data_IF_718584934749
#
_entry.id   IF_718584934749
#
_cell.length_a   1.000
_cell.length_b   1.000
_cell.length_c   1.000
_cell.angle_alpha   90.00
_cell.angle_beta   90.00
_cell.angle_gamma   90.00
#
_symmetry.space_group_name_H-M   'P 1'
#
loop_
_entity.id
_entity.type
_entity.pdbx_description
1 polymer ?
#
# COMPACT_ATOMS: atom_id res chain seq x y z
N UNK A 1 -5.62 11.51 10.92
CA UNK A 1 -4.87 10.42 10.39
C UNK A 1 -4.77 9.09 11.94
N UNK A 2 -5.04 8.37 11.67
CA UNK A 2 -4.44 7.26 12.67
C UNK A 2 -2.90 6.90 12.79
N UNK A 3 -3.16 7.15 14.80
CA UNK A 3 -1.65 6.76 14.97
C UNK A 3 -1.54 6.11 16.08
N UNK A 4 -0.42 5.39 16.07
CA UNK A 4 -0.50 4.07 16.99
C UNK A 4 0.19 4.09 17.92
N UNK A 5 -0.43 4.49 19.36
CA UNK A 5 -0.07 4.93 20.62
C UNK A 5 0.49 3.83 21.80
N UNK A 6 0.50 2.60 21.18
CA UNK A 6 1.24 1.59 22.00
C UNK A 6 2.41 0.37 20.97
N UNK A 7 3.04 0.35 21.93
CA UNK A 7 4.05 -0.92 21.49
C UNK A 7 3.32 -1.91 20.84
N UNK A 8 3.12 -2.47 21.54
CA UNK A 8 2.64 -4.29 20.93
C UNK A 8 1.13 -4.21 19.88
N UNK A 9 0.86 -3.01 19.74
CA UNK A 9 -0.38 -2.62 18.47
C UNK A 9 0.47 -2.72 17.25
N UNK A 10 1.73 -1.70 17.43
CA UNK A 10 2.43 -1.73 16.69
C UNK A 10 3.17 -2.77 15.79
N UNK A 11 3.69 -3.73 17.08
CA UNK A 11 4.48 -4.68 16.63
C UNK A 11 3.35 -5.93 15.36
N UNK A 12 2.39 -5.71 16.01
CA UNK A 12 0.91 -6.46 15.30
C UNK A 12 1.32 -5.97 14.42
N UNK A 13 0.86 -4.73 14.10
CA UNK A 13 0.60 -4.18 12.67
C UNK A 13 1.98 -4.72 11.92
N UNK A 14 3.31 -4.71 12.30
CA UNK A 14 4.19 -4.84 11.60
C UNK A 14 4.41 -6.13 11.05
N UNK A 15 3.95 -7.41 11.73
CA UNK A 15 3.60 -8.86 11.76
C UNK A 15 2.51 -8.40 10.43
N UNK A 16 1.41 -7.99 10.57
CA UNK A 16 0.35 -8.12 9.40
C UNK A 16 1.46 -7.78 8.14
N UNK A 17 1.87 -6.62 8.06
CA UNK A 17 2.73 -6.36 6.97
C UNK A 17 3.54 -6.90 6.41
N UNK A 18 4.29 -7.74 7.02
CA UNK A 18 5.11 -9.06 6.56
C UNK A 18 4.28 -10.17 5.96
N UNK A 19 3.50 -10.62 7.18
CA UNK A 19 2.15 -11.80 6.33
C UNK A 19 1.86 -11.37 4.66
N UNK A 20 1.62 -9.86 4.77
CA UNK A 20 0.82 -9.27 3.38
C UNK A 20 2.04 -8.87 2.52
N UNK A 21 3.18 -9.06 2.89
CA UNK A 21 4.25 -8.38 1.71
C UNK A 21 4.59 -10.05 1.18
N UNK A 22 4.87 -10.82 2.19
CA UNK A 22 5.33 -12.48 1.64
C UNK A 22 4.22 -12.91 0.79
N UNK A 23 2.76 -12.50 0.90
CA UNK A 23 1.42 -13.28 0.58
C UNK A 23 1.06 -13.36 -1.05
N UNK A 24 2.23 -12.07 -1.31
CA UNK A 24 2.32 -12.15 -2.97
C UNK A 24 2.68 -13.11 -3.92
N UNK A 25 4.25 -14.05 -3.47
CA UNK A 25 4.94 -14.61 -4.00
C UNK A 25 4.04 -15.97 -3.87
N UNK A 26 3.51 -16.02 -2.91
CA UNK A 26 3.00 -17.89 -2.55
C UNK A 26 1.36 -17.22 -2.97
N UNK A 27 0.59 -16.27 -2.71
CA UNK A 27 -0.66 -16.36 -4.17
C UNK A 27 -0.70 -16.60 -5.51
N UNK A 28 0.70 -16.16 -6.14
CA UNK A 28 1.14 -16.03 -7.34
C UNK A 28 1.14 -17.39 -7.81
N UNK A 29 2.01 -18.04 -7.04
CA UNK A 29 2.55 -19.82 -6.93
C UNK A 29 1.31 -20.37 -7.34
N UNK A 30 0.36 -20.01 -6.41
CA UNK A 30 -0.95 -21.02 -6.62
C UNK A 30 -1.95 -20.74 -7.77
N UNK A 31 -2.03 -19.26 -7.93
CA UNK A 31 -3.09 -18.84 -9.00
C UNK A 31 -2.41 -19.52 -10.75
N UNK A 32 -1.00 -19.50 -10.39
CA UNK A 32 0.11 -19.45 -11.72
C UNK A 32 -0.51 -21.08 -12.31
N UNK A 33 -1.15 -22.30 -11.41
CA UNK A 33 -1.67 -23.05 -12.20
C UNK A 33 -2.97 -23.28 -13.09
N UNK A 34 -3.65 -22.17 -12.61
CA UNK A 34 -4.94 -22.32 -13.63
C UNK A 34 -5.54 -20.85 -14.46
N UNK A 35 -4.62 -19.25 -13.63
CA UNK A 35 -4.74 -18.38 -14.30
C UNK A 35 -3.51 -17.92 -14.80
N UNK A 36 -3.38 -16.92 -15.72
CA UNK A 36 -2.00 -16.29 -16.61
C UNK A 36 -1.57 -15.29 -15.56
N UNK A 37 -0.46 -15.19 -15.49
CA UNK A 37 0.32 -14.30 -14.74
C UNK A 37 0.04 -12.73 -14.79
N UNK A 38 0.22 -12.65 -16.25
CA UNK A 38 -0.52 -11.14 -16.52
C UNK A 38 -2.52 -10.52 -16.13
N UNK A 39 -3.37 -11.82 -16.32
CA UNK A 39 -4.72 -11.52 -15.64
C UNK A 39 -4.10 -10.85 -13.87
N UNK A 40 -3.21 -12.28 -13.45
CA UNK A 40 -2.92 -12.25 -11.94
C UNK A 40 -2.45 -11.08 -11.30
N UNK A 41 -1.18 -10.37 -12.27
CA UNK A 41 -0.71 -8.94 -12.05
C UNK A 41 -1.65 -7.68 -11.93
N UNK A 42 -2.43 -7.62 -13.14
CA UNK A 42 -3.82 -6.97 -13.33
C UNK A 42 -4.51 -6.64 -11.95
N UNK A 43 -5.40 -8.42 -11.71
CA UNK A 43 -5.97 -8.16 -10.30
C UNK A 43 -5.23 -7.53 -9.11
N UNK A 44 -3.81 -7.82 -8.93
CA UNK A 44 -3.19 -7.44 -7.85
C UNK A 44 -3.08 -6.37 -7.99
N UNK A 45 -2.94 -5.29 -8.79
CA UNK A 45 -2.28 -3.76 -8.71
C UNK A 45 -3.76 -2.91 -8.79
N UNK A 46 -5.32 -3.63 -9.18
CA UNK A 46 -5.92 -2.93 -8.66
C UNK A 46 -6.08 -3.21 -7.05
N UNK A 47 -6.00 -4.56 -7.09
CA UNK A 47 -6.72 -4.89 -5.59
C UNK A 47 -5.30 -3.76 -4.69
N UNK A 48 -4.26 -3.75 -4.83
CA UNK A 48 -3.42 -2.47 -4.43
C UNK A 48 -3.78 -0.81 -4.48
N UNK A 49 -4.31 -0.51 -5.50
CA UNK A 49 -5.25 0.37 -5.78
C UNK A 49 -5.98 1.07 -4.53
N UNK A 50 -7.14 0.19 -4.45
CA UNK A 50 -8.23 0.00 -4.27
C UNK A 50 -7.62 -0.13 -2.42
N UNK A 51 -6.95 -1.08 -2.17
CA UNK A 51 -6.79 -0.98 -0.90
C UNK A 51 -5.93 0.28 -0.43
N UNK A 52 -4.93 0.73 -1.27
CA UNK A 52 -4.44 2.20 -1.12
C UNK A 52 -5.02 3.04 -0.62
N UNK A 53 -6.26 3.49 -1.40
CA UNK A 53 -7.07 4.43 -1.11
C UNK A 53 -8.29 4.08 -0.01
N UNK A 54 -8.62 2.88 0.20
CA UNK A 54 -9.48 2.60 1.88
C UNK A 54 -8.73 3.23 2.31
N UNK A 55 -7.15 2.65 2.11
CA UNK A 55 -6.35 2.99 3.84
C UNK A 55 -6.37 4.35 3.97
N UNK A 56 -5.79 5.26 2.57
CA UNK A 56 -5.83 6.91 2.79
C UNK A 56 -7.03 7.43 3.43
N UNK A 57 -8.30 6.99 2.84
CA UNK A 57 -9.63 7.59 3.14
C UNK A 57 -10.14 7.11 4.86
N UNK A 58 -9.28 5.82 4.77
CA UNK A 58 -9.95 5.47 6.56
C UNK A 58 -8.79 5.59 7.66
N UNK A 59 -7.87 4.95 7.79
CA UNK A 59 -6.64 5.29 8.60
C UNK A 59 -5.92 6.62 8.44
N UNK A 60 -6.02 7.15 7.18
CA UNK A 60 -5.29 8.04 6.80
C UNK A 60 -6.03 9.57 7.04
N UNK A 61 -7.34 9.35 7.43
CA UNK A 61 -8.14 10.30 7.51
C UNK A 61 -8.90 10.23 8.60
N UNK A 62 -9.75 9.24 9.65
CA UNK A 62 -9.94 9.54 10.54
C UNK A 62 -9.32 9.22 12.03
N UNK A 63 -8.79 10.40 12.39
CA UNK A 63 -7.90 10.30 13.53
C UNK A 63 -8.42 11.87 13.85
N UNK A 64 -8.22 11.90 15.67
CA UNK A 64 -8.00 12.79 16.47
C UNK A 64 -6.76 14.08 16.11
N UNK A 65 -5.53 13.38 15.43
CA UNK A 65 -4.32 13.63 15.12
C UNK A 65 -3.50 13.89 14.01
N UNK A 66 -3.09 14.88 13.74
CA UNK A 66 -2.47 15.15 12.09
C UNK A 66 -3.80 15.62 11.55
N UNK A 67 -3.23 15.69 9.80
CA UNK A 67 -4.39 16.20 8.65
C UNK A 67 -5.18 14.92 8.43
N UNK A 68 -5.92 15.29 7.18
CA UNK A 68 -6.26 14.31 6.54
C UNK A 68 -5.81 13.71 5.32
N UNK A 69 -5.79 12.90 4.75
CA UNK A 69 -5.22 12.38 3.72
C UNK A 69 -4.96 13.26 2.00
N UNK A 70 -6.16 14.02 2.19
CA UNK A 70 -6.32 15.17 0.87
C UNK A 70 -5.59 16.25 1.13
N UNK A 71 -5.47 16.54 2.47
CA UNK A 71 -4.54 17.92 2.93
C UNK A 71 -3.15 17.69 2.82
N UNK A 72 -2.95 16.40 3.28
CA UNK A 72 -1.50 15.93 2.74
C UNK A 72 -0.79 15.51 1.41
N UNK A 73 -1.93 15.31 0.69
CA UNK A 73 -1.75 15.69 -1.22
C UNK A 73 -1.92 16.64 -1.33
N UNK A 74 -2.69 17.49 -1.24
CA UNK A 74 -2.83 18.58 -2.18
C UNK A 74 -1.32 19.60 -1.89
N UNK A 75 -0.79 19.56 -0.41
CA UNK A 75 0.41 20.39 0.11
C UNK A 75 1.91 19.70 -0.92
N UNK A 76 1.71 18.84 -1.30
CA UNK A 76 3.02 18.18 -1.55
C UNK A 76 3.74 18.54 -2.54
N UNK A 77 4.51 19.12 -2.39
CA UNK A 77 5.85 19.57 -3.54
C UNK A 77 5.01 18.70 -4.72
N UNK A 78 5.59 19.42 -6.07
CA UNK A 78 5.67 18.53 -7.23
C UNK A 78 6.96 17.96 -7.50
N UNK A 79 8.14 18.16 -6.98
CA UNK A 79 9.48 17.42 -7.06
C UNK A 79 8.93 16.08 -6.40
N UNK A 80 8.53 16.73 -5.05
CA UNK A 80 8.28 14.99 -4.01
C UNK A 80 7.29 14.16 -4.82
N UNK A 81 6.28 14.80 -5.64
CA UNK A 81 5.39 13.66 -5.58
C UNK A 81 5.79 12.91 -7.21
N UNK A 82 6.46 13.74 -7.95
CA UNK A 82 6.92 12.93 -8.95
C UNK A 82 8.44 12.32 -8.86
N UNK A 83 9.18 12.51 -7.45
CA UNK A 83 10.30 11.64 -7.17
C UNK A 83 9.73 10.01 -6.31
N UNK A 84 8.17 10.22 -5.64
CA UNK A 84 7.54 9.35 -5.28
C UNK A 84 7.05 8.26 -6.46
N UNK A 85 6.80 9.08 -7.33
CA UNK A 85 6.01 8.02 -8.28
C UNK A 85 6.70 7.53 -9.34
N UNK A 86 8.05 7.86 -9.83
CA UNK A 86 9.09 7.60 -10.71
C UNK A 86 9.72 6.56 -9.94
N UNK A 87 9.78 6.55 -8.21
CA UNK A 87 10.81 5.39 -7.60
C UNK A 87 9.67 4.62 -7.21
N UNK A 88 8.13 5.21 -7.15
CA UNK A 88 7.66 3.13 -7.71
C UNK A 88 7.74 2.50 -8.68
N UNK A 89 7.06 3.40 -9.52
CA UNK A 89 7.42 2.55 -11.02
C UNK A 89 9.26 1.66 -11.62
N UNK A 90 10.25 2.39 -11.11
CA UNK A 90 11.42 2.13 -11.16
C UNK A 90 11.78 0.40 -10.05
N UNK A 91 10.98 0.68 -8.46
CA UNK A 91 11.13 -0.34 -7.94
C UNK A 91 9.84 -1.64 -8.53
N UNK A 92 9.04 -0.97 -8.99
CA UNK A 92 7.64 -2.29 -9.77
C UNK A 92 8.53 -2.77 -10.87
N UNK A 93 9.06 -2.27 -11.54
CA UNK A 93 9.81 -2.73 -12.70
C UNK A 93 11.23 -3.50 -12.54
N UNK A 94 11.92 -3.28 -11.59
CA UNK A 94 12.65 -3.77 -10.60
C UNK A 94 12.75 -5.00 -9.81
N UNK A 95 11.36 -5.76 -9.83
CA UNK A 95 10.66 -6.28 -8.80
C UNK A 95 9.94 -7.73 -9.48
#
# INVERSE_FOLDING_TARGET
>A
MFIVQNYPFAVLLCVITMLCWGSWGNTQKLAAKTWRYELFYWDYVIGIVLLSLISGFTLGTFGDQGRSFTDDIVQVSSNNFWSAFLGGIIFNASN
#
